data_IF_536832282141
#
_entry.id   IF_536832282141
#
_cell.length_a   1.000
_cell.length_b   1.000
_cell.length_c   1.000
_cell.angle_alpha   90.00
_cell.angle_beta   90.00
_cell.angle_gamma   90.00
#
_symmetry.space_group_name_H-M   'P 1'
#
loop_
_entity.id
_entity.type
_entity.pdbx_description
1 polymer ?
#
# COMPACT_ATOMS: atom_id res chain seq x y z
N UNK A 1 38.61 -29.17 24.56
CA UNK A 1 37.97 -27.82 25.02
C UNK A 1 36.59 -27.40 25.20
N UNK A 2 35.81 -28.16 25.61
CA UNK A 2 34.89 -27.28 26.86
C UNK A 2 34.49 -26.14 26.86
N UNK A 3 33.16 -25.52 26.35
CA UNK A 3 32.32 -24.74 27.35
C UNK A 3 31.81 -24.21 25.98
N UNK A 4 30.09 -24.80 25.35
CA UNK A 4 29.30 -24.90 26.13
C UNK A 4 28.32 -23.59 26.66
N UNK A 5 27.05 -23.06 26.44
CA UNK A 5 26.14 -22.44 27.01
C UNK A 5 25.86 -21.34 25.87
N UNK A 6 25.06 -20.96 25.06
CA UNK A 6 23.31 -20.88 25.61
C UNK A 6 22.70 -20.54 24.22
N UNK A 7 21.68 -22.26 24.06
CA UNK A 7 20.79 -22.15 22.89
C UNK A 7 19.70 -21.90 23.89
N UNK A 8 19.09 -20.36 24.07
CA UNK A 8 18.01 -20.53 24.09
C UNK A 8 16.85 -21.09 23.26
N UNK A 9 16.46 -22.34 23.62
CA UNK A 9 15.02 -22.94 23.19
C UNK A 9 14.06 -21.99 23.86
N UNK A 10 13.16 -21.17 22.83
CA UNK A 10 11.36 -20.92 23.20
C UNK A 10 10.77 -21.56 22.18
N UNK A 11 9.93 -22.56 22.44
CA UNK A 11 9.35 -23.45 22.18
C UNK A 11 8.03 -22.74 22.13
N UNK A 12 7.49 -22.35 21.48
CA UNK A 12 6.17 -21.80 21.00
C UNK A 12 5.08 -22.50 22.23
N UNK A 13 4.86 -22.37 23.25
CA UNK A 13 3.62 -22.51 23.97
C UNK A 13 2.45 -21.72 23.52
N UNK A 14 1.94 -21.83 22.41
CA UNK A 14 0.91 -21.21 21.93
C UNK A 14 -0.30 -22.20 22.60
N UNK A 15 -0.50 -21.34 23.61
CA UNK A 15 -1.90 -22.19 24.35
C UNK A 15 -3.05 -20.98 23.89
N UNK A 16 -3.62 -21.96 22.69
CA UNK A 16 -5.08 -21.53 22.32
C UNK A 16 -6.20 -21.23 23.17
N UNK A 17 -6.07 -20.22 23.73
CA UNK A 17 -7.09 -19.26 24.45
C UNK A 17 -8.38 -19.21 23.66
N UNK A 18 -9.41 -20.20 23.79
CA UNK A 18 -10.57 -20.13 23.03
C UNK A 18 -11.29 -19.12 23.54
N UNK A 19 -12.35 -17.66 23.26
CA UNK A 19 -12.17 -16.93 23.81
C UNK A 19 -13.92 -17.38 23.57
N UNK A 20 -14.64 -17.01 24.37
CA UNK A 20 -15.96 -17.53 24.42
C UNK A 20 -16.73 -16.18 23.66
N UNK A 21 -17.59 -16.64 22.97
CA UNK A 21 -18.66 -15.69 21.50
C UNK A 21 -19.19 -15.19 23.26
N UNK A 22 -19.40 -13.49 22.87
CA UNK A 22 -20.60 -12.45 23.54
C UNK A 22 -21.38 -13.03 23.59
N UNK A 23 -22.31 -12.69 24.32
CA UNK A 23 -24.10 -12.94 24.36
C UNK A 23 -23.99 -11.43 23.92
N UNK A 24 -25.35 -11.47 22.80
CA UNK A 24 -25.75 -10.56 21.75
C UNK A 24 -27.02 -10.17 22.49
N UNK A 25 -27.06 -8.68 22.66
CA UNK A 25 -28.10 -7.69 23.16
C UNK A 25 -29.35 -8.03 23.11
N UNK A 26 -30.50 -8.08 23.68
CA UNK A 26 -31.87 -8.64 23.64
C UNK A 26 -31.98 -7.40 23.31
N UNK A 27 -32.99 -7.27 21.87
CA UNK A 27 -33.56 -5.65 21.64
C UNK A 27 -35.31 -6.46 22.11
N UNK A 28 -35.81 -5.39 22.66
CA UNK A 28 -37.39 -5.11 23.31
C UNK A 28 -37.88 -4.75 22.16
N UNK A 29 -39.18 -5.09 22.41
CA UNK A 29 -40.29 -5.05 21.49
C UNK A 29 -40.70 -3.64 20.96
N UNK A 30 -40.40 -3.13 19.88
CA UNK A 30 -40.95 -1.64 19.46
C UNK A 30 -42.54 -2.40 19.19
N UNK A 31 -43.11 -1.06 19.50
CA UNK A 31 -44.80 -0.96 18.86
C UNK A 31 -44.72 -0.44 17.61
N UNK A 32 -46.24 -0.33 16.96
CA UNK A 32 -46.39 -0.65 15.41
C UNK A 32 -46.13 0.55 14.87
N UNK A 33 -45.18 0.13 13.98
CA UNK A 33 -45.32 1.06 12.47
C UNK A 33 -46.23 -0.01 11.49
N UNK A 34 -47.11 0.32 10.74
CA UNK A 34 -47.92 -0.30 10.05
C UNK A 34 -47.36 -0.90 8.58
N UNK A 35 -47.77 -2.55 8.61
CA UNK A 35 -47.07 -2.97 7.63
C UNK A 35 -47.53 -2.76 6.01
N UNK A 36 -46.11 -2.41 5.24
CA UNK A 36 -46.08 -2.57 4.08
C UNK A 36 -47.01 -3.63 3.33
N UNK A 37 -48.19 -3.16 2.46
CA UNK A 37 -49.04 -4.01 1.78
C UNK A 37 -48.13 -4.70 1.06
N UNK A 38 -48.24 -6.17 1.16
CA UNK A 38 -47.28 -6.96 -0.33
C UNK A 38 -48.12 -6.80 -1.64
N UNK A 39 -46.64 -6.69 -2.33
CA UNK A 39 -47.67 -6.31 -3.94
C UNK A 39 -48.75 -7.50 -4.12
N UNK A 40 -49.72 -7.34 -5.24
CA UNK A 40 -50.64 -8.10 -5.44
C UNK A 40 -49.65 -9.28 -6.20
N UNK A 41 -49.89 -10.80 -6.03
CA UNK A 41 -50.05 -11.97 -6.35
C UNK A 41 -49.87 -11.79 -7.82
N UNK A 42 -48.82 -12.64 -8.78
CA UNK A 42 -49.57 -12.47 -10.45
C UNK A 42 -50.32 -13.83 -10.51
N UNK A 43 -51.43 -14.00 -11.20
CA UNK A 43 -52.66 -14.83 -11.36
C UNK A 43 -51.78 -16.20 -11.42
N UNK A 44 -52.17 -17.47 -10.49
CA UNK A 44 -51.56 -18.79 -11.24
C UNK A 44 -52.02 -19.13 -12.35
N UNK A 45 -51.34 -19.87 -13.50
CA UNK A 45 -52.16 -20.59 -14.68
C UNK A 45 -53.01 -21.00 -14.53
N UNK A 46 -53.86 -21.33 -15.27
CA UNK A 46 -54.69 -22.55 -14.87
C UNK A 46 -54.10 -23.85 -15.35
N UNK A 47 -54.25 -24.85 -14.21
CA UNK A 47 -53.66 -25.98 -13.99
C UNK A 47 -54.00 -26.87 -15.70
N UNK A 48 -52.88 -27.34 -16.23
CA UNK A 48 -52.96 -28.12 -17.27
C UNK A 48 -54.30 -29.04 -17.43
N UNK A 49 -55.45 -29.46 -17.91
CA UNK A 49 -55.88 -30.47 -17.77
C UNK A 49 -55.77 -31.80 -18.78
N UNK A 50 -55.66 -32.45 -18.32
CA UNK A 50 -55.04 -33.96 -18.28
C UNK A 50 -55.14 -33.87 -19.70
N UNK A 51 -54.56 -34.02 -20.98
CA UNK A 51 -54.29 -34.40 -22.36
C UNK A 51 -54.86 -35.49 -22.09
N UNK A 52 -55.67 -36.14 -22.94
CA UNK A 52 -55.82 -37.05 -23.54
C UNK A 52 -55.18 -37.95 -24.27
N UNK A 53 -54.01 -39.11 -24.08
CA UNK A 53 -53.11 -39.88 -24.62
C UNK A 53 -53.75 -39.87 -25.63
N UNK A 54 -53.33 -39.80 -27.03
CA UNK A 54 -53.80 -40.61 -28.51
C UNK A 54 -52.87 -41.28 -28.21
N UNK A 55 -53.18 -42.50 -29.16
CA UNK A 55 -52.42 -43.50 -29.51
C UNK A 55 -51.70 -43.21 -30.61
N UNK A 56 -50.29 -43.24 -31.00
CA UNK A 56 -49.94 -42.35 -31.80
C UNK A 56 -49.97 -43.81 -32.90
N UNK A 57 -50.88 -44.52 -33.17
CA UNK A 57 -50.49 -45.56 -34.56
C UNK A 57 -52.07 -45.03 -35.00
N UNK A 58 -53.15 -44.47 -34.68
CA UNK A 58 -54.05 -44.12 -35.33
C UNK A 58 -53.90 -42.58 -36.10
N UNK A 59 -53.81 -42.70 -37.47
CA UNK A 59 -53.82 -41.84 -38.31
C UNK A 59 -54.88 -41.04 -38.34
N UNK A 60 -55.22 -39.33 -37.47
CA UNK A 60 -56.14 -39.27 -37.39
C UNK A 60 -56.75 -38.68 -39.01
N UNK A 61 -58.21 -38.33 -38.72
CA UNK A 61 -58.89 -37.50 -40.12
C UNK A 61 -58.66 -36.29 -40.06
N UNK A 62 -58.20 -36.15 -41.81
CA UNK A 62 -57.69 -35.14 -42.47
C UNK A 62 -58.51 -34.11 -41.64
N UNK A 63 -57.74 -32.67 -41.10
CA UNK A 63 -58.64 -31.64 -40.77
C UNK A 63 -59.49 -30.70 -42.27
N UNK A 64 -60.89 -30.52 -41.99
CA UNK A 64 -61.05 -30.04 -43.55
C UNK A 64 -60.68 -28.78 -43.47
N UNK A 65 -59.18 -28.96 -43.85
CA UNK A 65 -58.64 -27.23 -44.71
C UNK A 65 -57.18 -27.55 -44.81
N UNK A 66 -56.55 -28.39 -44.07
CA UNK A 66 -55.33 -28.79 -44.03
C UNK A 66 -54.90 -29.72 -45.78
N UNK A 67 -54.44 -28.78 -46.53
CA UNK A 67 -54.02 -29.36 -47.95
C UNK A 67 -53.57 -30.42 -47.78
N UNK A 68 -53.32 -31.71 -47.70
CA UNK A 68 -52.08 -32.91 -47.47
C UNK A 68 -51.13 -32.65 -48.80
N UNK A 69 -50.32 -31.73 -48.80
CA UNK A 69 -49.30 -31.83 -49.91
C UNK A 69 -48.05 -32.81 -49.57
N UNK A 70 -48.28 -33.89 -50.71
CA UNK A 70 -47.29 -34.92 -50.64
C UNK A 70 -45.67 -34.74 -51.17
N UNK A 71 -45.12 -33.94 -50.72
CA UNK A 71 -43.75 -33.65 -50.85
C UNK A 71 -42.53 -34.81 -51.15
N UNK A 72 -42.07 -34.91 -52.06
CA UNK A 72 -41.48 -35.70 -52.42
C UNK A 72 -39.54 -35.61 -51.25
N UNK A 73 -39.43 -36.18 -50.85
CA UNK A 73 -38.23 -36.21 -49.90
C UNK A 73 -37.45 -35.55 -50.06
N UNK A 74 -36.68 -35.59 -51.42
CA UNK A 74 -36.06 -34.79 -52.18
C UNK A 74 -36.23 -33.64 -52.21
N UNK A 75 -37.24 -33.14 -52.63
CA UNK A 75 -37.79 -31.71 -52.75
C UNK A 75 -37.76 -31.16 -51.60
N UNK A 76 -38.16 -31.98 -50.31
CA UNK A 76 -37.88 -31.25 -49.05
C UNK A 76 -37.15 -30.83 -48.37
N UNK A 77 -35.70 -31.41 -48.99
CA UNK A 77 -34.24 -31.31 -48.65
C UNK A 77 -34.16 -30.18 -49.09
N UNK A 78 -34.02 -30.29 -50.29
CA UNK A 78 -33.83 -28.64 -51.77
C UNK A 78 -34.08 -27.67 -50.93
N UNK A 79 -35.77 -27.55 -50.25
CA UNK A 79 -36.64 -26.30 -50.05
C UNK A 79 -35.77 -26.43 -48.69
N UNK A 80 -35.31 -27.09 -47.47
CA UNK A 80 -34.79 -26.79 -46.25
C UNK A 80 -33.48 -26.12 -46.65
N UNK A 81 -32.59 -26.87 -47.96
CA UNK A 81 -31.07 -26.42 -48.35
C UNK A 81 -31.40 -24.72 -48.44
N UNK A 82 -32.14 -24.80 -48.98
CA UNK A 82 -32.58 -23.29 -50.04
C UNK A 82 -32.92 -22.04 -48.67
N UNK A 83 -33.64 -22.68 -47.52
CA UNK A 83 -34.04 -21.55 -46.26
C UNK A 83 -33.26 -21.73 -46.00
N UNK A 84 -32.35 -22.78 -44.91
CA UNK A 84 -31.30 -22.24 -44.62
C UNK A 84 -30.34 -21.24 -44.95
N UNK A 85 -29.98 -21.57 -46.26
CA UNK A 85 -28.91 -20.62 -47.45
C UNK A 85 -29.55 -19.24 -46.76
N UNK A 86 -31.11 -18.94 -47.43
CA UNK A 86 -31.40 -17.85 -47.50
C UNK A 86 -31.37 -16.88 -45.56
N UNK A 87 -31.39 -17.93 -44.35
CA UNK A 87 -31.12 -18.05 -43.39
C UNK A 87 -29.67 -17.39 -42.61
N UNK A 88 -28.84 -18.56 -43.63
CA UNK A 88 -26.91 -17.56 -43.76
C UNK A 88 -27.19 -16.35 -43.59
N UNK A 89 -27.76 -16.35 -45.11
CA UNK A 89 -27.45 -14.92 -45.83
C UNK A 89 -27.87 -13.89 -44.76
N UNK A 90 -29.39 -13.77 -45.05
CA UNK A 90 -29.59 -12.44 -43.42
C UNK A 90 -28.69 -12.28 -42.48
N UNK A 91 -28.48 -13.54 -41.41
CA UNK A 91 -27.99 -13.52 -40.58
C UNK A 91 -26.41 -12.89 -40.66
N UNK A 92 -25.85 -12.94 -41.64
CA UNK A 92 -24.47 -12.14 -42.26
C UNK A 92 -24.84 -10.69 -42.41
N UNK A 93 -25.82 -10.58 -43.37
CA UNK A 93 -26.70 -9.19 -43.38
C UNK A 93 -26.87 -8.53 -42.47
N UNK A 94 -27.34 -8.91 -41.09
CA UNK A 94 -27.56 -8.29 -39.97
C UNK A 94 -26.53 -8.00 -39.12
N UNK A 95 -25.50 -9.41 -39.35
CA UNK A 95 -24.32 -9.16 -38.60
C UNK A 95 -23.44 -7.74 -39.03
N UNK A 96 -23.27 -7.75 -40.68
CA UNK A 96 -22.38 -6.95 -41.36
C UNK A 96 -23.19 -5.40 -41.04
N UNK A 97 -24.42 -5.43 -40.85
CA UNK A 97 -24.97 -3.90 -40.39
C UNK A 97 -24.50 -3.39 -38.95
N UNK A 98 -25.12 -4.27 -38.12
CA UNK A 98 -24.38 -4.28 -37.19
C UNK A 98 -22.87 -3.89 -36.42
N UNK A 99 -22.27 -4.64 -37.66
CA UNK A 99 -20.29 -3.33 -37.90
C UNK A 99 -20.43 -2.54 -38.34
N UNK A 100 -21.64 -2.02 -39.30
CA UNK A 100 -21.61 -1.11 -39.95
C UNK A 100 -20.81 -1.57 -41.25
N UNK A 101 -20.71 -2.47 -41.81
CA UNK A 101 -20.02 -2.83 -42.84
C UNK A 101 -21.51 -2.73 -43.86
N UNK A 102 -21.07 -3.28 -44.87
CA UNK A 102 -21.82 -2.92 -45.99
C UNK A 102 -22.31 -4.46 -46.35
N UNK A 103 -23.88 -4.45 -46.34
CA UNK A 103 -24.37 -5.59 -45.88
C UNK A 103 -24.14 -6.78 -47.73
N UNK A 104 -24.47 -5.83 -48.95
CA UNK A 104 -24.16 -6.25 -50.14
C UNK A 104 -22.68 -6.61 -50.47
N UNK A 105 -21.93 -6.31 -50.02
CA UNK A 105 -20.20 -6.35 -50.80
C UNK A 105 -19.55 -7.48 -49.77
N UNK A 106 -19.95 -7.72 -48.18
CA UNK A 106 -18.82 -8.68 -47.26
C UNK A 106 -19.11 -10.05 -47.41
N UNK A 107 -17.90 -10.36 -47.72
CA UNK A 107 -18.01 -11.60 -47.73
C UNK A 107 -17.91 -12.75 -45.81
N UNK A 108 -18.24 -13.78 -46.04
CA UNK A 108 -17.85 -14.83 -44.99
C UNK A 108 -15.91 -14.27 -43.98
N UNK A 109 -15.07 -13.99 -45.17
CA UNK A 109 -13.85 -14.42 -44.74
C UNK A 109 -13.60 -12.85 -44.60
N UNK A 110 -14.04 -11.50 -44.84
CA UNK A 110 -13.88 -10.19 -44.71
C UNK A 110 -14.41 -10.10 -43.33
N UNK A 111 -15.83 -10.84 -42.86
CA UNK A 111 -16.68 -10.90 -41.41
C UNK A 111 -15.71 -11.47 -40.43
N UNK A 112 -15.29 -12.53 -40.68
CA UNK A 112 -13.90 -13.11 -39.93
C UNK A 112 -12.74 -12.23 -39.56
N UNK A 113 -12.00 -12.07 -40.70
CA UNK A 113 -10.99 -10.59 -40.52
C UNK A 113 -11.10 -9.95 -39.80
N UNK A 114 -12.61 -8.86 -40.02
CA UNK A 114 -13.02 -7.60 -38.72
C UNK A 114 -13.30 -8.08 -37.58
N UNK A 115 -13.80 -9.53 -37.53
CA UNK A 115 -14.10 -9.79 -36.09
C UNK A 115 -12.44 -9.95 -35.53
N UNK A 116 -11.50 -10.94 -36.21
CA UNK A 116 -10.06 -11.26 -35.76
C UNK A 116 -9.13 -9.78 -35.33
N UNK A 117 -9.32 -8.94 -36.24
CA UNK A 117 -8.82 -7.53 -36.04
C UNK A 117 -9.23 -6.71 -35.03
N UNK A 118 -10.70 -6.85 -34.57
CA UNK A 118 -11.41 -6.35 -33.84
C UNK A 118 -11.51 -7.03 -31.92
N UNK A 119 -10.76 -7.75 -32.21
CA UNK A 119 -10.49 -8.97 -31.30
C UNK A 119 -8.90 -8.50 -30.38
N UNK A 120 -8.06 -8.38 -31.79
CA UNK A 120 -6.68 -8.22 -31.23
C UNK A 120 -6.67 -6.33 -30.85
N UNK A 121 -7.41 -5.48 -31.45
CA UNK A 121 -7.28 -4.79 -30.81
C UNK A 121 -7.66 -3.99 -29.83
N UNK A 122 -8.55 -5.18 -29.36
CA UNK A 122 -9.41 -5.08 -28.00
C UNK A 122 -8.33 -5.28 -27.27
N UNK A 123 -7.65 -6.59 -27.37
CA UNK A 123 -6.43 -6.87 -26.44
C UNK A 123 -5.26 -6.15 -26.06
N UNK A 124 -4.82 -5.63 -27.35
CA UNK A 124 -4.00 -4.60 -27.68
C UNK A 124 -4.24 -3.37 -26.77
N UNK A 125 -5.39 -3.34 -26.82
CA UNK A 125 -6.32 -1.89 -25.89
C UNK A 125 -6.23 -1.84 -24.50
N UNK A 126 -6.59 -3.26 -24.29
CA UNK A 126 -6.72 -3.73 -22.97
C UNK A 126 -4.88 -4.06 -21.74
N UNK A 127 -4.14 -4.74 -22.61
CA UNK A 127 -2.82 -4.41 -22.60
C UNK A 127 -2.12 -2.82 -22.60
N UNK A 128 -2.00 -2.45 -23.40
CA UNK A 128 -1.82 -0.36 -23.09
C UNK A 128 -2.41 -0.30 -22.08
N UNK A 129 -4.11 -0.26 -21.67
CA UNK A 129 -4.23 -0.10 -20.35
C UNK A 129 -3.69 -0.25 -18.74
N UNK A 130 -3.46 -2.07 -19.07
CA UNK A 130 -2.52 -2.20 -18.67
C UNK A 130 -1.36 -1.80 -17.67
N UNK A 131 -0.66 -1.68 -18.95
CA UNK A 131 0.29 -1.07 -19.28
C UNK A 131 0.15 0.72 -18.21
N UNK A 132 -0.52 1.67 -18.63
CA UNK A 132 -1.03 2.66 -18.59
C UNK A 132 -1.36 2.29 -16.53
N UNK A 133 -1.84 1.82 -16.43
CA UNK A 133 -2.31 1.52 -14.45
C UNK A 133 -0.91 1.33 -14.01
N UNK A 134 -0.39 0.18 -14.69
CA UNK A 134 0.85 -0.20 -13.92
C UNK A 134 1.67 1.03 -13.59
N UNK A 135 1.80 2.03 -14.50
CA UNK A 135 2.90 3.10 -14.83
C UNK A 135 2.23 4.06 -13.39
N UNK A 136 0.93 4.39 -13.35
CA UNK A 136 0.26 5.12 -12.35
C UNK A 136 0.79 4.51 -10.95
N UNK A 137 0.35 3.45 -11.05
CA UNK A 137 0.43 2.60 -9.66
C UNK A 137 1.94 2.68 -9.12
N UNK A 138 3.35 2.61 -9.88
CA UNK A 138 4.04 3.03 -9.79
C UNK A 138 4.58 3.97 -9.27
N UNK A 139 4.37 5.28 -9.77
CA UNK A 139 4.31 6.79 -9.83
C UNK A 139 3.79 6.71 -8.02
N UNK A 140 2.58 6.39 -8.08
CA UNK A 140 2.05 7.11 -7.00
C UNK A 140 3.22 6.31 -5.62
N UNK A 141 3.06 4.72 -5.62
CA UNK A 141 4.07 4.17 -4.56
C UNK A 141 5.44 5.07 -4.95
N UNK A 142 6.07 5.47 -5.57
CA UNK A 142 7.55 6.39 -5.60
C UNK A 142 7.06 7.81 -5.15
N UNK A 143 5.86 8.35 -5.02
CA UNK A 143 5.60 9.49 -4.40
C UNK A 143 5.32 9.42 -2.92
N UNK A 144 4.47 8.33 -2.50
CA UNK A 144 4.02 7.92 -1.68
C UNK A 144 5.49 7.39 -0.68
N UNK A 145 6.41 6.74 -1.02
CA UNK A 145 7.70 6.66 -0.46
C UNK A 145 8.37 8.23 -0.33
N UNK A 146 8.88 8.81 -1.54
CA UNK A 146 9.27 10.26 -1.22
C UNK A 146 8.76 10.66 0.01
N UNK A 147 7.03 10.91 0.46
CA UNK A 147 6.65 11.62 1.33
C UNK A 147 7.01 10.79 2.44
N UNK A 148 7.11 9.37 2.27
CA UNK A 148 7.01 8.78 3.80
C UNK A 148 8.41 8.79 4.30
N UNK A 149 9.79 9.31 3.49
CA UNK A 149 11.11 9.86 3.87
C UNK A 149 11.45 10.94 4.01
N UNK A 150 10.69 11.74 3.51
CA UNK A 150 10.46 13.42 4.10
C UNK A 150 9.82 13.42 5.64
N UNK A 151 8.72 12.79 6.14
CA UNK A 151 8.23 12.85 6.86
C UNK A 151 8.80 12.29 8.36
N UNK A 152 9.92 11.39 7.89
CA UNK A 152 10.83 10.39 8.93
C UNK A 152 11.95 11.27 9.12
N UNK A 153 12.26 12.13 7.67
CA UNK A 153 13.56 12.92 8.07
C UNK A 153 13.31 14.15 8.29
N UNK A 154 12.16 14.01 8.63
CA UNK A 154 11.46 15.64 9.54
C UNK A 154 11.35 15.19 10.91
N UNK A 155 10.72 14.25 11.55
CA UNK A 155 10.30 13.51 12.43
C UNK A 155 12.30 13.71 13.03
N UNK A 156 12.76 12.59 12.60
CA UNK A 156 14.01 13.00 13.50
C UNK A 156 15.14 13.88 13.29
N UNK A 157 14.79 15.30 12.30
CA UNK A 157 15.33 16.40 12.83
C UNK A 157 14.78 17.28 13.88
N UNK A 158 13.45 17.03 14.15
CA UNK A 158 12.86 17.49 15.65
C UNK A 158 13.44 16.67 16.29
N UNK A 159 13.67 15.39 16.40
CA UNK A 159 13.82 14.45 17.68
C UNK A 159 15.55 15.50 17.86
N UNK A 160 16.57 15.17 16.95
CA UNK A 160 17.19 15.91 17.38
C UNK A 160 18.02 17.18 17.87
N UNK A 161 16.78 18.09 17.23
CA UNK A 161 16.78 19.04 17.70
C UNK A 161 16.41 19.44 19.42
N UNK A 162 15.46 18.72 19.61
CA UNK A 162 14.75 18.88 20.90
C UNK A 162 15.62 18.28 22.38
N UNK A 163 16.69 17.20 21.56
CA UNK A 163 17.62 16.40 22.15
C UNK A 163 18.50 17.98 22.73
N UNK A 164 19.64 17.89 21.69
CA UNK A 164 20.41 19.19 21.80
C UNK A 164 20.11 20.45 22.20
N UNK A 165 18.70 20.84 22.31
CA UNK A 165 18.09 22.17 23.04
C UNK A 165 18.23 21.22 24.77
N UNK A 166 17.77 20.33 25.37
CA UNK A 166 17.95 19.50 26.34
C UNK A 166 19.10 19.28 26.72
N UNK A 167 20.14 19.24 26.17
CA UNK A 167 21.67 19.00 26.43
C UNK A 167 22.24 20.42 26.79
N UNK A 168 21.90 21.30 25.90
CA UNK A 168 22.41 22.71 25.98
C UNK A 168 22.17 23.24 26.94
N UNK A 169 20.83 23.32 27.79
CA UNK A 169 20.32 23.77 29.36
C UNK A 169 21.01 23.06 30.28
N UNK A 170 20.97 21.45 29.99
CA UNK A 170 21.80 20.52 31.28
C UNK A 170 23.53 20.87 31.47
N UNK A 171 23.94 21.21 29.99
CA UNK A 171 24.92 21.58 29.95
C UNK A 171 25.40 23.23 31.24
N UNK A 172 25.03 23.93 30.45
CA UNK A 172 24.83 25.34 31.36
C UNK A 172 24.62 25.12 32.81
N UNK A 173 23.59 24.22 33.32
CA UNK A 173 23.07 23.74 34.82
C UNK A 173 25.19 23.61 35.12
N UNK A 174 25.62 22.64 34.36
CA UNK A 174 26.79 22.07 34.80
C UNK A 174 26.99 20.92 34.64
N UNK A 175 26.46 20.22 33.98
CA UNK A 175 26.44 18.65 33.27
C UNK A 175 27.17 18.63 32.24
N UNK A 176 28.58 18.70 32.59
CA UNK A 176 29.74 18.74 31.38
C UNK A 176 30.30 17.55 30.81
N UNK A 177 30.34 16.12 31.97
CA UNK A 177 30.69 15.02 31.89
C UNK A 177 29.81 14.06 30.69
N UNK A 178 30.17 13.50 29.71
CA UNK A 178 29.83 12.95 28.68
C UNK A 178 28.80 12.17 29.57
N UNK A 179 29.19 11.01 29.96
CA UNK A 179 28.31 9.85 30.61
C UNK A 179 27.32 10.52 31.53
N UNK A 180 27.12 11.89 32.43
CA UNK A 180 26.49 12.37 33.39
C UNK A 180 25.19 13.19 32.64
N UNK A 181 25.98 13.91 31.28
CA UNK A 181 25.04 14.30 30.16
C UNK A 181 24.07 13.39 29.99
N UNK A 182 24.54 12.55 29.20
CA UNK A 182 23.43 11.45 29.18
C UNK A 182 22.69 10.63 29.61
N UNK A 183 22.97 10.29 31.19
CA UNK A 183 21.98 10.37 31.99
C UNK A 183 21.30 11.39 32.40
N UNK A 184 21.81 12.62 32.80
CA UNK A 184 21.00 13.91 32.70
C UNK A 184 19.72 14.17 32.13
N UNK A 185 19.84 13.65 30.47
CA UNK A 185 19.42 13.55 29.26
C UNK A 185 17.72 12.69 29.91
N UNK A 186 18.08 11.21 30.27
CA UNK A 186 17.68 10.55 30.12
C UNK A 186 16.53 10.28 30.84
N UNK A 187 17.17 10.79 32.04
CA UNK A 187 16.15 11.58 33.34
C UNK A 187 15.08 12.44 33.25
N UNK A 188 15.49 13.56 32.51
CA UNK A 188 14.87 14.85 32.10
C UNK A 188 13.69 14.25 30.84
N UNK A 189 14.21 13.12 30.14
CA UNK A 189 13.27 12.48 28.98
C UNK A 189 12.00 12.17 29.68
N UNK A 190 12.44 11.74 30.86
CA UNK A 190 11.34 10.53 31.95
C UNK A 190 10.72 11.25 32.69
N UNK A 191 10.98 12.93 33.07
CA UNK A 191 10.55 13.49 33.61
C UNK A 191 9.33 14.74 32.87
N UNK A 192 9.48 15.30 32.08
CA UNK A 192 9.30 16.18 30.45
C UNK A 192 8.94 15.53 29.51
N UNK A 193 7.05 15.68 29.01
CA UNK A 193 6.80 15.70 27.81
C UNK A 193 7.84 16.01 26.77
N UNK A 194 7.38 15.53 25.67
CA UNK A 194 8.42 15.66 24.67
C UNK A 194 8.37 16.94 23.77
N UNK A 195 7.18 17.14 24.00
CA UNK A 195 6.62 18.48 23.69
C UNK A 195 6.30 19.57 24.22
N UNK A 196 7.13 19.55 25.40
CA UNK A 196 7.05 20.60 26.87
C UNK A 196 7.68 22.01 25.89
N UNK A 197 7.28 22.83 26.65
CA UNK A 197 7.82 24.45 26.54
C UNK A 197 9.64 24.24 27.16
N UNK A 198 9.78 25.50 26.55
CA UNK A 198 12.09 25.57 27.33
C UNK A 198 11.45 25.73 28.86
N UNK A 199 10.60 26.76 29.07
CA UNK A 199 9.91 26.42 30.42
C UNK A 199 10.01 25.41 31.77
N UNK A 200 9.19 24.55 31.16
CA UNK A 200 9.01 23.39 32.00
C UNK A 200 10.68 22.52 31.85
N UNK A 201 10.96 22.37 30.69
CA UNK A 201 12.40 21.49 30.68
C UNK A 201 13.22 22.22 31.39
N UNK A 202 13.27 23.50 31.63
CA UNK A 202 14.03 24.06 32.40
C UNK A 202 13.81 24.17 34.21
N UNK A 203 12.75 24.00 34.22
CA UNK A 203 12.54 24.16 35.53
C UNK A 203 12.23 22.57 35.91
N UNK A 204 12.21 21.79 35.28
CA UNK A 204 12.45 20.55 35.63
C UNK A 204 14.41 19.95 35.62
N UNK A 205 14.93 20.93 34.91
CA UNK A 205 16.59 20.72 34.84
C UNK A 205 16.65 20.89 36.30
N UNK A 206 16.27 22.40 36.87
CA UNK A 206 16.29 22.57 38.21
C UNK A 206 16.11 21.94 39.03
N UNK A 207 15.64 21.13 38.87
CA UNK A 207 14.59 20.09 40.18
C UNK A 207 15.65 19.17 39.79
N UNK A 208 16.33 18.61 38.76
CA UNK A 208 17.49 17.29 38.85
C UNK A 208 18.34 17.91 39.50
N UNK A 209 19.15 19.03 39.29
CA UNK A 209 19.88 19.81 39.91
C UNK A 209 19.81 19.57 41.36
N UNK A 210 18.72 20.42 42.17
CA UNK A 210 18.64 19.63 43.75
C UNK A 210 18.36 18.07 43.79
N UNK A 211 17.82 17.42 43.37
CA UNK A 211 17.62 15.86 43.52
C UNK A 211 18.69 15.01 43.33
N UNK A 212 19.62 15.35 42.31
CA UNK A 212 20.43 14.53 41.54
C UNK A 212 21.80 15.65 41.44
N UNK A 213 22.07 16.39 42.45
CA UNK A 213 23.47 16.91 42.03
C UNK A 213 25.03 16.90 42.04
N UNK A 214 24.99 15.40 42.20
CA UNK A 214 26.20 14.26 41.89
C UNK A 214 26.04 14.76 39.76
N UNK A 215 25.42 14.70 39.45
CA UNK A 215 25.25 14.33 37.79
C UNK A 215 25.74 16.06 37.47
N UNK A 216 26.16 17.22 38.30
CA UNK A 216 26.23 18.49 37.71
C UNK A 216 27.19 18.95 38.75
N UNK A 217 28.28 18.66 39.45
CA UNK A 217 29.32 18.88 39.80
C UNK A 217 30.19 17.96 39.29
N UNK A 218 30.78 18.56 38.42
CA UNK A 218 32.02 18.16 37.23
C UNK A 218 33.40 17.89 38.82
N UNK A 219 34.12 16.63 38.29
CA UNK A 219 34.84 16.27 38.99
C UNK A 219 36.18 17.65 38.99
N UNK A 220 36.54 17.67 40.48
CA UNK A 220 37.49 18.78 40.99
C UNK A 220 38.62 18.93 39.55
N UNK A 221 38.83 20.26 39.56
CA UNK A 221 39.96 20.30 38.50
C UNK A 221 40.87 20.11 39.38
N UNK A 222 41.98 18.80 38.83
CA UNK A 222 42.92 18.39 39.80
C UNK A 222 44.05 19.60 40.08
N UNK A 223 44.01 20.65 40.66
CA UNK A 223 45.05 21.27 41.01
C UNK A 223 46.32 21.26 40.30
N UNK A 224 46.53 22.08 39.25
CA UNK A 224 47.73 21.87 38.52
C UNK A 224 49.01 22.41 39.30
N UNK A 225 49.53 21.45 39.97
CA UNK A 225 50.83 21.60 41.01
C UNK A 225 52.47 22.40 39.95
N UNK A 226 52.35 23.58 41.15
CA UNK A 226 53.35 23.86 40.12
C UNK A 226 54.17 23.62 40.20
N UNK A 227 55.37 23.78 38.80
CA UNK A 227 56.25 23.35 38.10
C UNK A 227 57.57 23.23 39.06
N UNK A 228 57.74 21.93 39.42
CA UNK A 228 59.20 22.11 40.40
C UNK A 228 60.18 22.33 39.64
N UNK A 229 61.05 23.33 40.67
CA UNK A 229 62.10 24.14 40.27
C UNK A 229 62.93 22.83 39.16
N UNK A 230 62.92 22.88 38.18
CA UNK A 230 63.82 21.97 37.45
C UNK A 230 65.55 22.10 37.27
N UNK A 231 65.89 21.24 38.00
CA UNK A 231 67.20 20.75 37.59
C UNK A 231 67.75 19.59 37.06
N UNK A 232 68.24 19.61 35.90
CA UNK A 232 68.91 18.97 34.72
C UNK A 232 68.46 19.51 33.08
N UNK A 233 69.38 18.85 32.30
CA UNK A 233 70.08 19.83 30.95
C UNK A 233 69.01 19.72 29.51
N UNK A 234 68.96 20.86 28.90
CA UNK A 234 68.65 20.93 27.51
C UNK A 234 68.65 19.93 26.72
N UNK A 235 67.21 19.66 26.78
CA UNK A 235 66.52 18.35 25.75
C UNK A 235 65.03 18.11 25.68
N UNK A 236 64.63 19.75 25.29
CA UNK A 236 63.26 19.69 25.15
C UNK A 236 63.08 19.22 23.97
N UNK A 237 61.73 18.52 24.04
CA UNK A 237 61.07 18.13 22.55
C UNK A 237 60.88 19.23 21.59
N UNK A 238 61.27 18.87 20.05
CA UNK A 238 61.30 19.62 19.10
C UNK A 238 60.15 20.43 18.95
N UNK A 239 60.11 21.88 18.64
CA UNK A 239 58.58 22.25 18.96
C UNK A 239 58.02 21.93 17.27
N UNK A 240 57.05 21.57 18.13
CA UNK A 240 55.42 21.38 16.94
C UNK A 240 55.35 22.20 15.68
N UNK A 241 56.11 21.46 14.66
CA UNK A 241 55.78 22.37 13.48
C UNK A 241 54.57 22.48 12.88
N UNK A 242 53.83 23.96 13.43
CA UNK A 242 53.02 24.30 12.48
C UNK A 242 52.48 24.10 10.93
N UNK A 243 51.32 23.84 11.05
CA UNK A 243 51.10 23.37 9.22
C UNK A 243 51.49 24.43 8.16
N UNK A 244 52.08 24.38 7.45
CA UNK A 244 52.62 25.44 6.32
C UNK A 244 51.43 25.98 5.54
N UNK A 245 50.50 25.05 5.47
CA UNK A 245 49.07 24.86 4.87
C UNK A 245 47.58 25.74 5.79
N UNK A 246 47.78 27.15 4.89
CA UNK A 246 46.53 28.07 5.80
C UNK A 246 45.44 26.79 5.61
N UNK A 247 44.58 26.70 6.90
CA UNK A 247 43.38 26.20 7.17
C UNK A 247 42.72 26.71 5.95
N UNK A 248 41.96 26.32 4.79
CA UNK A 248 41.23 26.30 4.02
C UNK A 248 41.39 26.18 2.49
N UNK A 249 42.85 25.86 1.95
CA UNK A 249 43.30 25.86 0.79
C UNK A 249 43.09 24.19 0.38
N UNK A 250 42.92 23.28 1.06
CA UNK A 250 42.33 22.46 0.74
C UNK A 250 40.67 22.17 0.02
N UNK A 251 40.04 22.92 1.02
CA UNK A 251 38.70 23.50 0.52
C UNK A 251 38.67 23.86 -0.96
N UNK A 252 39.57 25.09 -0.93
CA UNK A 252 39.37 25.84 -2.40
C UNK A 252 39.80 24.67 -3.34
N UNK A 253 41.33 23.79 -3.23
CA UNK A 253 41.36 23.27 -4.19
C UNK A 253 40.11 22.30 -4.37
N UNK A 254 39.57 21.49 -3.88
CA UNK A 254 38.33 20.99 -3.46
C UNK A 254 36.94 21.88 -4.63
N UNK A 255 37.02 23.35 -3.97
CA UNK A 255 35.96 23.81 -5.32
C UNK A 255 35.83 24.16 -6.65
N UNK A 256 37.80 24.53 -6.92
CA UNK A 256 37.90 24.37 -7.57
C UNK A 256 37.84 23.23 -8.60
N UNK A 257 38.24 21.89 -8.19
CA UNK A 257 38.03 21.05 -9.00
C UNK A 257 36.22 20.20 -9.33
N UNK A 258 35.50 20.47 -8.59
CA UNK A 258 34.13 20.76 -8.79
C UNK A 258 33.34 21.62 -9.43
N UNK A 259 34.12 22.80 -9.69
CA UNK A 259 33.60 24.06 -10.96
C UNK A 259 32.91 24.65 -10.22
N UNK A 260 32.62 24.86 -8.12
CA UNK A 260 32.14 25.84 -7.83
C UNK A 260 32.98 27.11 -7.24
N UNK A 261 33.97 27.00 -7.77
CA UNK A 261 35.09 27.98 -6.94
C UNK A 261 35.60 28.33 -8.66
N UNK A 262 35.61 29.85 -8.74
CA UNK A 262 36.13 30.67 -10.28
C UNK A 262 37.33 31.51 -9.70
#
# INVERSE_FOLDING_TARGET
>A
MRRAVMRRQIEAATTLYATPPEPTPAVPPAGGAPVPTPPPTPPVPPNPTPRSYVDPTQPAPPNPGETVLNIPQRALNDLLAKEKKQGTRHALRSLAEAAGLDPETVTDEQLKTFLTDSKAARDAALTEEQRRQAALDAREAAVKTRESQAAAALASAEETRRTARREAILTRLGATSSDDLEIAVAFLARAVADDADEAAVQAAAEQLKTTKAALFTGAPVAPVAPPAPGGLPAGGPPPRQTPAVKPGDRGRERAKAMGLAG
#
